data_IF_035232817168
#
_entry.id   IF_035232817168
#
_cell.length_a   1.000
_cell.length_b   1.000
_cell.length_c   1.000
_cell.angle_alpha   90.00
_cell.angle_beta   90.00
_cell.angle_gamma   90.00
#
_symmetry.space_group_name_H-M   'P 1'
#
loop_
_entity.id
_entity.type
_entity.pdbx_description
1 polymer ?
#
# COMPACT_ATOMS: atom_id res chain seq x y z
N UNK A 1 -10.73 5.64 10.37
CA UNK A 1 -10.43 6.86 10.65
C UNK A 1 -9.89 7.63 9.39
N UNK A 2 -9.71 8.97 9.53
CA UNK A 2 -9.55 9.62 8.30
C UNK A 2 -8.35 10.32 8.68
N UNK A 3 -7.19 10.13 7.79
CA UNK A 3 -6.09 10.86 8.32
C UNK A 3 -5.87 11.80 7.07
N UNK A 4 -5.59 12.70 7.11
CA UNK A 4 -4.96 13.65 5.64
C UNK A 4 -2.80 13.55 5.92
N UNK A 5 -2.42 13.42 4.69
CA UNK A 5 -0.95 13.62 4.63
C UNK A 5 -0.86 14.53 3.83
N UNK A 6 0.31 15.84 4.50
CA UNK A 6 0.45 16.80 3.92
C UNK A 6 1.33 16.67 2.58
N UNK A 7 1.64 17.11 1.92
CA UNK A 7 2.65 17.09 0.85
C UNK A 7 3.98 16.99 0.91
N UNK A 8 4.78 15.86 0.65
CA UNK A 8 6.33 16.13 1.20
C UNK A 8 6.44 15.39 2.05
N UNK A 9 5.46 14.61 2.96
CA UNK A 9 5.70 14.26 4.18
C UNK A 9 5.03 12.19 4.01
N UNK A 10 5.09 11.67 5.12
CA UNK A 10 4.69 10.39 5.13
C UNK A 10 4.17 10.28 6.76
N UNK A 11 3.52 9.01 6.88
CA UNK A 11 2.26 8.54 7.63
C UNK A 11 2.61 7.16 7.78
N UNK A 12 2.81 6.43 9.02
CA UNK A 12 2.37 5.28 9.53
C UNK A 12 1.20 4.70 10.01
N UNK A 13 0.30 3.74 10.23
CA UNK A 13 -0.53 3.42 10.80
C UNK A 13 -0.57 1.65 10.83
N UNK A 14 -1.20 1.40 11.68
CA UNK A 14 -1.63 -0.33 12.28
C UNK A 14 -3.48 -0.84 10.82
N UNK A 15 -2.94 -1.67 10.24
CA UNK A 15 -4.38 -2.16 9.50
C UNK A 15 -4.53 -3.55 10.07
N UNK A 16 -5.23 -3.83 10.14
CA UNK A 16 -5.57 -5.34 11.40
C UNK A 16 -6.26 -5.97 10.23
N UNK A 17 -5.81 -7.28 10.26
CA UNK A 17 -6.36 -8.46 9.73
C UNK A 17 -7.89 -7.93 9.04
N UNK A 18 -8.62 -8.04 8.45
CA UNK A 18 -9.94 -7.99 7.58
C UNK A 18 -10.27 -5.98 7.38
N UNK A 19 -9.93 -5.68 8.14
CA UNK A 19 -9.56 -4.08 7.86
C UNK A 19 -9.42 -3.61 6.21
N UNK A 20 -10.06 -2.46 6.13
CA UNK A 20 -9.64 -1.79 4.51
C UNK A 20 -9.25 -0.41 4.44
N UNK A 21 -7.71 -0.27 3.50
CA UNK A 21 -7.14 0.74 3.65
C UNK A 21 -7.75 1.53 2.23
N UNK A 22 -8.37 2.72 2.51
CA UNK A 22 -8.40 3.19 1.08
C UNK A 22 -7.60 4.90 0.84
N UNK A 23 -6.99 4.54 -0.30
CA UNK A 23 -6.43 5.75 -0.08
C UNK A 23 -6.94 6.84 -1.28
N UNK A 24 -6.91 8.00 -1.03
CA UNK A 24 -7.47 8.83 -1.50
C UNK A 24 -6.61 10.58 -2.40
N UNK A 25 -6.51 10.38 -3.06
CA UNK A 25 -6.04 12.26 -4.05
C UNK A 25 -7.23 13.00 -3.84
N UNK A 26 -7.26 14.01 -2.76
CA UNK A 26 -8.35 14.73 -3.07
C UNK A 26 -8.50 15.99 -3.78
N UNK A 27 -7.49 16.25 -4.75
CA UNK A 27 -7.11 17.07 -5.25
C UNK A 27 -6.50 16.96 -6.63
N UNK A 28 -5.89 15.71 -6.77
CA UNK A 28 -5.66 15.04 -8.31
C UNK A 28 -4.13 15.68 -8.59
N UNK A 29 -3.46 14.89 -9.33
CA UNK A 29 -1.99 15.11 -9.53
C UNK A 29 -1.48 14.05 -8.49
N UNK A 30 -1.48 13.54 -7.40
CA UNK A 30 -0.28 13.57 -6.67
C UNK A 30 -0.69 11.61 -6.72
N UNK A 31 0.69 11.62 -6.30
CA UNK A 31 1.52 10.28 -6.22
C UNK A 31 1.67 9.79 -4.99
N UNK A 32 1.45 8.45 -4.49
CA UNK A 32 2.33 8.50 -2.98
C UNK A 32 3.12 7.00 -3.27
N UNK A 33 3.93 7.03 -2.91
CA UNK A 33 4.81 5.62 -2.50
C UNK A 33 4.24 4.98 -0.96
N UNK A 34 4.08 3.86 -1.34
CA UNK A 34 3.12 2.55 -0.03
C UNK A 34 4.19 1.89 -0.02
N UNK A 35 4.67 1.46 1.35
CA UNK A 35 5.13 0.37 1.84
C UNK A 35 4.18 -0.63 3.31
N UNK A 36 4.16 -1.54 3.22
CA UNK A 36 3.31 -2.32 4.34
C UNK A 36 4.47 -3.80 4.69
N UNK A 37 4.59 -3.68 5.84
CA UNK A 37 5.15 -4.61 6.76
C UNK A 37 4.39 -5.11 7.80
N UNK A 38 4.59 -6.54 7.73
CA UNK A 38 4.10 -7.17 8.68
C UNK A 38 4.31 -6.94 10.26
N UNK A 39 2.92 -6.59 11.34
CA UNK A 39 3.37 -5.90 12.62
C UNK A 39 4.18 -6.91 13.28
N UNK A 40 4.27 -7.88 13.60
CA UNK A 40 5.07 -9.20 14.24
C UNK A 40 6.85 -9.29 13.62
N UNK A 41 6.76 -8.96 12.39
CA UNK A 41 8.03 -9.25 11.47
C UNK A 41 8.53 -8.18 10.68
N UNK A 42 9.24 -7.02 11.41
CA UNK A 42 9.89 -5.84 9.97
C UNK A 42 9.99 -6.59 8.68
N UNK A 43 10.86 -7.55 9.30
CA UNK A 43 11.65 -8.16 7.28
C UNK A 43 11.10 -8.81 6.54
N UNK A 44 9.24 -9.21 7.38
CA UNK A 44 8.36 -9.09 6.42
C UNK A 44 7.66 -8.12 5.69
N UNK A 45 7.65 -7.72 4.20
CA UNK A 45 6.95 -6.29 3.87
C UNK A 45 6.28 -6.63 2.23
N UNK A 46 5.96 -5.97 1.90
CA UNK A 46 5.53 -6.12 0.34
C UNK A 46 6.54 -6.14 -0.19
N UNK A 47 6.45 -7.46 -1.42
CA UNK A 47 7.91 -7.24 -2.58
C UNK A 47 6.65 -7.13 -4.17
N UNK A 48 7.35 -5.63 -4.57
CA UNK A 48 6.66 -5.57 -5.61
C UNK A 48 7.25 -6.01 -7.04
N UNK A 49 8.32 -6.76 -7.09
CA UNK A 49 9.17 -7.83 -7.27
C UNK A 49 7.82 -8.78 -7.58
N UNK A 50 7.55 -9.50 -6.70
CA UNK A 50 6.78 -10.78 -6.35
C UNK A 50 5.61 -10.48 -6.33
N UNK A 51 5.07 -9.27 -6.27
CA UNK A 51 3.68 -8.68 -6.82
C UNK A 51 3.43 -8.71 -8.52
N UNK A 52 4.46 -8.34 -8.99
CA UNK A 52 4.69 -8.06 -10.44
C UNK A 52 4.74 -9.87 -11.47
N UNK A 53 5.85 -10.22 -10.54
CA UNK A 53 5.72 -12.12 -11.55
C UNK A 53 4.11 -12.84 -10.89
N UNK A 54 3.95 -12.49 -10.40
CA UNK A 54 2.32 -13.95 -9.73
C UNK A 54 1.21 -12.99 -10.17
N UNK A 55 0.91 -11.93 -10.24
CA UNK A 55 -0.31 -11.32 -11.12
C UNK A 55 -0.13 -11.26 -12.33
N UNK A 56 1.23 -11.46 -12.98
CA UNK A 56 1.69 -11.43 -14.42
C UNK A 56 1.52 -10.38 -14.64
N UNK A 57 1.41 -8.88 -14.53
CA UNK A 57 0.92 -7.97 -14.37
C UNK A 57 1.97 -6.88 -14.27
N UNK A 58 2.71 -5.69 -14.42
CA UNK A 58 2.62 -4.26 -14.33
C UNK A 58 2.27 -2.92 -13.97
N UNK A 59 0.64 -3.43 -14.27
CA UNK A 59 -0.08 -2.50 -13.61
C UNK A 59 -1.21 -3.46 -12.63
N UNK A 60 -0.94 -3.24 -11.26
CA UNK A 60 -2.08 -3.36 -10.43
C UNK A 60 -3.37 -3.05 -10.64
N UNK A 61 -4.39 -3.59 -10.56
CA UNK A 61 -5.64 -3.26 -10.53
C UNK A 61 -6.33 -4.40 -10.05
N UNK A 62 -7.77 -3.83 -9.95
CA UNK A 62 -8.65 -4.15 -8.87
C UNK A 62 -8.74 -5.69 -8.91
N UNK A 63 -8.70 -6.54 -7.98
CA UNK A 63 -8.54 -7.86 -7.94
C UNK A 63 -7.34 -8.80 -7.70
N UNK A 64 -6.40 -7.85 -8.15
CA UNK A 64 -5.15 -8.10 -8.14
C UNK A 64 -4.63 -8.46 -6.28
N UNK A 65 -3.46 -9.82 -6.03
CA UNK A 65 -3.16 -9.77 -4.56
C UNK A 65 -1.65 -8.54 -4.47
N UNK A 66 -1.39 -8.25 -3.68
CA UNK A 66 -0.07 -7.53 -3.12
C UNK A 66 0.63 -8.83 -2.24
N UNK A 67 1.77 -8.90 -2.99
CA UNK A 67 2.70 -10.60 -1.97
C UNK A 67 3.66 -9.69 -1.48
N UNK A 68 4.03 -10.16 -0.15
CA UNK A 68 5.08 -10.12 0.02
C UNK A 68 6.37 -10.94 -0.26
#
# INVERSE_FOLDING_TARGET
MIKEIAPQTGAAFTLKKGEKLRVIDPHGMQVSDMVLFNEHDIHEKISSGKTLDFEESILISAGNHLWS
#
